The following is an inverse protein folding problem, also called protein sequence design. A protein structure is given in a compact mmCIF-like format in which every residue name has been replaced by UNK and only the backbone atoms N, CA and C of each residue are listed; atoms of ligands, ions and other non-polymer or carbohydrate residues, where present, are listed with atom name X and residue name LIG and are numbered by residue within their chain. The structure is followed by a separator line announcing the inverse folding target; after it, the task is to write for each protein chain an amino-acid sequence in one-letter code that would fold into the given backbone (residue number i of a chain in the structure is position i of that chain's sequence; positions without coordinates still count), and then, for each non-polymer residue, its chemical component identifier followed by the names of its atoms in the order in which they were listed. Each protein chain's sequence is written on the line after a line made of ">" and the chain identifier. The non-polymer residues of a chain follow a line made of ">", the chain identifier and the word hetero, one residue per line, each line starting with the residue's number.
data_IF_320153561504
#
_entry.id   IF_320153561504
#
_cell.length_a   1.000
_cell.length_b   1.000
_cell.length_c   1.000
_cell.angle_alpha   90.00
_cell.angle_beta   90.00
_cell.angle_gamma   90.00
#
_symmetry.space_group_name_H-M   'P 1'
#
loop_
_entity.id
_entity.type
_entity.pdbx_description
1 polymer ?
#
# COMPACT_ATOMS: atom_id res chain seq x y z
N UNK A 1 -20.69 -1.85 -5.53
CA UNK A 1 -21.46 -3.34 -6.10
C UNK A 1 -20.54 -3.93 -5.14
N UNK A 2 -20.93 -5.31 -4.45
CA UNK A 2 -20.43 -5.77 -3.09
C UNK A 2 -19.60 -7.19 -3.67
N UNK A 3 -18.08 -6.97 -4.06
CA UNK A 3 -17.59 -8.52 -4.56
C UNK A 3 -16.54 -8.67 -3.73
N UNK A 4 -16.04 -10.35 -3.39
CA UNK A 4 -14.68 -10.75 -3.20
C UNK A 4 -13.53 -9.76 -3.49
N UNK A 5 -12.99 -9.48 -2.32
CA UNK A 5 -11.31 -8.36 -3.51
C UNK A 5 -10.10 -8.86 -2.13
N UNK A 6 -9.06 -8.57 -2.57
CA UNK A 6 -8.13 -8.59 -1.15
C UNK A 6 -7.38 -7.25 -1.38
N UNK A 7 -7.63 -6.48 0.11
CA UNK A 7 -7.37 -5.01 0.54
C UNK A 7 -5.88 -5.45 1.02
N UNK A 8 -4.91 -4.42 -0.21
CA UNK A 8 -3.66 -4.24 0.85
C UNK A 8 -3.06 -2.76 0.77
N UNK A 9 -3.35 -2.79 2.39
CA UNK A 9 -2.83 -1.45 2.63
C UNK A 9 -1.39 -1.44 2.79
N UNK A 10 -0.45 -0.25 2.96
CA UNK A 10 1.10 -0.47 2.68
C UNK A 10 0.95 1.85 3.63
N UNK A 11 1.94 1.69 4.26
CA UNK A 11 2.67 2.82 5.25
C UNK A 11 4.18 3.11 5.25
N UNK A 12 4.55 4.43 5.18
CA UNK A 12 5.93 4.30 5.98
C UNK A 12 5.92 4.53 7.39
N UNK A 13 7.09 3.99 7.56
CA UNK A 13 6.99 3.89 9.18
C UNK A 13 7.77 5.82 9.53
N UNK A 14 7.18 6.25 10.38
CA UNK A 14 7.72 7.30 11.26
C UNK A 14 7.58 8.78 9.75
N UNK A 15 6.76 8.66 9.16
CA UNK A 15 6.46 9.49 8.19
C UNK A 15 6.70 11.23 8.44
N UNK A 16 6.00 11.19 9.98
CA UNK A 16 5.61 12.77 10.28
C UNK A 16 7.30 12.90 10.70
N UNK A 17 8.32 12.26 11.02
CA UNK A 17 9.23 12.55 12.03
C UNK A 17 10.16 12.85 10.23
N UNK A 18 10.14 11.66 9.51
CA UNK A 18 11.21 12.10 7.94
C UNK A 18 10.16 13.48 7.73
N UNK A 19 9.34 14.04 8.03
CA UNK A 19 8.67 15.23 7.55
C UNK A 19 9.26 16.39 8.20
N UNK A 20 9.47 16.43 9.32
CA UNK A 20 10.16 17.81 10.37
C UNK A 20 11.42 17.50 10.18
N UNK A 21 12.04 16.96 9.83
CA UNK A 21 13.62 16.54 9.74
C UNK A 21 13.38 16.89 7.57
N UNK A 22 13.19 16.85 6.96
CA UNK A 22 13.50 16.86 5.57
C UNK A 22 12.24 17.07 4.91
N UNK A 23 11.11 17.72 4.64
CA UNK A 23 9.91 18.01 4.21
C UNK A 23 10.32 17.45 2.69
N UNK A 24 11.18 18.09 2.07
CA UNK A 24 11.64 18.11 0.34
C UNK A 24 12.11 16.80 -0.10
N UNK A 25 13.16 16.51 1.05
CA UNK A 25 14.00 15.51 0.42
C UNK A 25 12.68 13.98 1.06
N UNK A 26 11.84 13.89 1.71
CA UNK A 26 10.88 12.62 2.11
C UNK A 26 10.31 12.82 0.82
N UNK A 27 9.19 13.78 0.74
CA UNK A 27 8.62 13.96 -0.54
C UNK A 27 8.87 13.37 -1.83
N UNK A 28 10.38 13.86 -2.02
CA UNK A 28 10.62 13.59 -3.23
C UNK A 28 11.27 11.77 -3.28
N UNK A 29 11.60 10.75 -1.84
CA UNK A 29 11.53 9.75 -1.89
C UNK A 29 10.40 9.00 -2.00
N UNK A 30 9.25 9.49 -1.60
CA UNK A 30 7.91 8.98 -2.01
C UNK A 30 7.84 9.18 -3.36
N UNK A 31 8.25 10.26 -4.13
CA UNK A 31 7.74 10.00 -4.98
C UNK A 31 8.46 9.53 -6.32
N UNK A 32 9.63 9.45 -6.00
CA UNK A 32 10.50 8.53 -6.78
C UNK A 32 10.12 6.74 -6.36
N UNK A 33 9.56 6.31 -5.24
CA UNK A 33 9.40 5.29 -4.96
C UNK A 33 8.29 4.91 -6.04
N UNK A 34 6.78 5.77 -5.83
CA UNK A 34 5.90 5.52 -6.54
C UNK A 34 5.95 5.62 -8.09
N UNK A 35 7.06 6.27 -8.63
CA UNK A 35 7.39 6.17 -9.95
C UNK A 35 8.32 4.62 -10.13
N UNK A 36 9.11 4.45 -9.50
CA UNK A 36 9.99 3.20 -10.00
C UNK A 36 9.87 2.20 -9.11
N UNK A 37 8.83 1.92 -8.84
CA UNK A 37 8.54 0.63 -7.77
C UNK A 37 7.14 0.68 -7.42
N UNK A 38 5.80 1.25 -7.23
CA UNK A 38 5.04 1.01 -6.61
C UNK A 38 4.36 0.99 -8.26
N UNK A 39 4.60 1.61 -9.15
CA UNK A 39 3.75 1.66 -10.44
C UNK A 39 4.27 0.15 -11.31
N UNK A 40 5.11 0.21 -11.54
CA UNK A 40 5.80 -1.17 -11.73
C UNK A 40 5.72 -2.75 -11.32
N UNK A 41 5.91 -2.25 -10.17
CA UNK A 41 5.44 -3.59 -9.24
C UNK A 41 3.84 -4.27 -9.28
N UNK A 42 2.91 -2.86 -9.35
CA UNK A 42 1.34 -3.14 -9.24
C UNK A 42 1.45 -3.84 -10.80
N UNK A 43 1.44 -3.25 -11.62
CA UNK A 43 1.56 -3.41 -13.23
C UNK A 43 1.27 -5.28 -13.35
N UNK A 44 2.58 -5.59 -12.92
CA UNK A 44 3.61 -7.11 -12.73
C UNK A 44 2.48 -7.88 -11.95
N UNK A 45 2.44 -7.34 -10.84
CA UNK A 45 1.54 -8.34 -9.94
C UNK A 45 -0.35 -7.95 -9.98
N UNK A 46 -0.37 -7.14 -11.18
CA UNK A 46 -2.13 -7.23 -11.59
C UNK A 46 -2.59 -6.47 -10.39
N UNK A 47 -2.03 -5.29 -9.47
CA UNK A 47 -2.66 -4.48 -8.26
C UNK A 47 -3.83 -3.40 -8.92
N UNK A 48 -4.71 -2.71 -8.66
CA UNK A 48 -5.08 -1.66 -8.82
C UNK A 48 -4.67 -1.02 -7.78
N UNK A 49 -4.41 0.47 -8.11
CA UNK A 49 -4.29 1.63 -7.10
C UNK A 49 -5.82 2.37 -6.93
N UNK A 50 -6.22 1.96 -5.85
CA UNK A 50 -7.43 2.93 -5.05
C UNK A 50 -7.26 4.56 -4.28
N UNK A 51 -6.23 4.56 -4.10
CA UNK A 51 -6.06 5.43 -3.59
C UNK A 51 -4.24 5.91 -2.68
N UNK A 52 -3.54 7.04 -3.28
CA UNK A 52 -2.96 7.21 -1.89
C UNK A 52 -3.00 8.27 -0.95
N UNK A 53 -2.36 7.82 0.03
CA UNK A 53 -3.27 8.36 1.22
C UNK A 53 -2.10 9.71 1.92
N UNK A 54 -0.83 10.09 1.10
CA UNK A 54 -0.06 10.40 1.77
C UNK A 54 1.53 9.86 1.87
N UNK A 55 1.27 9.04 3.07
CA UNK A 55 2.43 8.34 3.47
C UNK A 55 2.06 6.59 3.68
N UNK A 56 0.94 6.86 2.39
CA UNK A 56 0.66 5.22 2.37
C UNK A 56 -0.22 4.77 1.14
N UNK A 57 -0.33 3.89 0.92
CA UNK A 57 -1.77 3.15 -0.28
C UNK A 57 -2.35 2.43 0.10
N UNK A 58 -3.56 2.46 -0.89
CA UNK A 58 -4.60 1.28 -0.34
C UNK A 58 -4.61 0.85 -2.02
N UNK A 59 -4.63 -0.09 -1.95
CA UNK A 59 -4.26 -0.89 -3.16
C UNK A 59 -5.66 -2.94 -3.44
N UNK A 60 -6.20 -2.68 -4.37
CA UNK A 60 -6.97 -3.94 -4.64
C UNK A 60 -6.19 -5.46 -5.37
N UNK A 61 -6.01 -6.20 -4.81
CA UNK A 61 -5.55 -7.17 -5.88
C UNK A 61 -7.19 -8.18 -6.17
N UNK A 62 -6.88 -9.03 -6.45
CA UNK A 62 -7.42 -10.38 -7.22
C UNK A 62 -7.34 -11.57 -6.74
N UNK A 63 -6.12 -11.49 -5.86
CA UNK A 63 -5.69 -12.87 -5.47
C UNK A 63 -5.03 -12.40 -4.46
N UNK A 64 -5.29 -13.29 -3.46
CA UNK A 64 -3.86 -12.83 -2.09
C UNK A 64 -2.39 -13.40 -2.43
N UNK A 65 -2.35 -14.41 -2.88
CA UNK A 65 -0.80 -14.74 -3.46
C UNK A 65 -0.50 -13.93 -4.63
N UNK A 66 -0.81 -13.03 -5.69
CA UNK A 66 -0.48 -11.70 -5.86
C UNK A 66 -0.10 -10.36 -5.26
N UNK A 67 -0.72 -10.82 -4.36
CA UNK A 67 -1.02 -9.20 -3.09
C UNK A 67 0.48 -9.27 -2.35
N UNK A 68 0.39 -10.77 -1.86
CA UNK A 68 1.87 -11.22 -1.03
C UNK A 68 2.37 -11.03 -1.79
N UNK A 69 2.56 -11.37 -3.07
CA UNK A 69 4.62 -11.54 -3.91
C UNK A 69 4.92 -9.83 -3.84
N UNK A 70 3.60 -9.27 -4.24
CA UNK A 70 3.83 -7.66 -4.10
C UNK A 70 4.44 -7.12 -2.85
N UNK A 71 3.86 -7.62 -1.90
CA UNK A 71 3.89 -7.36 -0.14
C UNK A 71 5.98 -7.40 0.15
N UNK A 72 6.33 -8.49 -0.52
CA UNK A 72 7.45 -9.11 -0.37
C UNK A 72 8.56 -8.47 -1.38
N UNK A 73 7.98 -8.61 -2.27
CA UNK A 73 9.02 -7.29 -3.59
C UNK A 73 9.46 -6.35 -2.80
N UNK A 74 7.89 -5.34 -2.28
CA UNK A 74 8.29 -3.78 -2.02
C UNK A 74 9.23 -4.13 -0.60
N UNK A 75 8.90 -4.67 0.34
CA UNK A 75 10.00 -4.88 1.71
C UNK A 75 11.66 -5.49 0.94
N UNK A 76 11.42 -6.13 0.37
CA UNK A 76 12.80 -6.63 -0.18
C UNK A 76 13.41 -5.32 -0.90
N UNK A 77 12.74 -4.68 -1.76
CA UNK A 77 13.32 -3.41 -1.98
C UNK A 77 13.46 -2.22 -1.28
N UNK A 78 12.56 -2.08 -0.45
CA UNK A 78 12.76 -0.90 0.62
C UNK A 78 13.73 -1.50 1.76
N UNK A 79 14.46 -2.77 2.12
CA UNK A 79 15.16 -3.24 3.08
C UNK A 79 16.76 -2.99 2.56
N UNK A 80 16.78 -2.98 0.86
CA UNK A 80 18.05 -3.05 -0.21
C UNK A 80 18.21 -1.40 -0.18
N UNK A 81 17.29 -0.45 -0.04
CA UNK A 81 17.79 0.95 -0.32
C UNK A 81 17.97 1.61 0.90
N UNK A 82 17.21 0.65 2.28
CA UNK A 82 18.02 1.38 3.45
C UNK A 82 17.27 3.15 3.65
N UNK A 83 16.01 3.39 2.97
CA UNK A 83 16.03 4.89 2.81
C UNK A 83 14.75 4.78 3.92
N UNK A 84 13.92 4.10 4.36
CA UNK A 84 12.50 4.32 4.70
C UNK A 84 12.05 2.35 5.00
N UNK A 85 11.11 2.39 6.20
CA UNK A 85 11.03 1.00 6.53
C UNK A 85 9.08 1.09 6.36
N UNK A 86 8.65 0.39 5.81
CA UNK A 86 7.18 0.21 5.27
C UNK A 86 6.60 -1.23 6.20
N UNK A 87 4.87 -0.69 6.69
CA UNK A 87 4.27 -1.24 7.07
C UNK A 87 3.24 -2.43 6.40
N UNK A 88 3.01 -3.55 6.01
CA UNK A 88 1.84 -3.70 4.88
C UNK A 88 0.36 -4.88 5.86
N UNK A 89 -0.88 -4.38 4.97
CA UNK A 89 -1.55 -5.27 6.41
C UNK A 89 -2.38 -5.79 4.85
N UNK A 90 -2.51 -7.20 5.14
CA UNK A 90 -3.25 -7.63 3.62
C UNK A 90 -4.38 -8.54 4.45
N UNK A 91 -5.99 -8.27 3.30
CA UNK A 91 -7.17 -9.19 4.38
C UNK A 91 -8.13 -9.61 2.57
N UNK A 92 -7.97 -10.69 2.89
CA UNK A 92 -9.13 -11.09 1.38
C UNK A 92 -10.69 -11.25 2.59
N UNK A 93 -11.83 -10.30 1.43
CA UNK A 93 -12.71 -10.24 1.82
C UNK A 93 -13.81 -9.93 0.94
N UNK A 94 -15.09 -9.62 1.63
CA UNK A 94 -16.02 -8.54 0.81
C UNK A 94 -15.78 -7.24 0.82
N UNK A 95 -15.80 -6.59 -0.45
CA UNK A 95 -15.42 -5.02 -0.68
C UNK A 95 -16.76 -4.83 -1.21
N UNK A 96 -17.03 -3.53 -1.01
CA UNK A 96 -18.69 -2.84 -1.05
C UNK A 96 -17.64 -1.91 -2.40
N UNK A 97 -17.81 -1.86 -3.73
CA UNK A 97 -16.71 -0.75 -4.83
C UNK A 97 -17.46 0.23 -4.90
N UNK A 98 -17.10 1.37 -5.06
CA UNK A 98 -17.46 2.43 -5.32
C UNK A 98 -17.07 3.09 -6.93
N UNK A 99 -17.88 2.94 -8.45
CA UNK A 99 -17.45 3.41 -9.39
C UNK A 99 -16.66 4.66 -9.90
N UNK A 100 -17.07 5.78 -8.95
CA UNK A 100 -16.28 7.09 -9.21
C UNK A 100 -15.64 7.44 -10.57
N UNK A 101 -14.77 8.31 -10.86
CA UNK A 101 -14.02 8.91 -10.45
C UNK A 101 -13.75 9.84 -9.71
N UNK A 102 -13.15 9.68 -8.19
CA UNK A 102 -12.20 8.76 -8.23
C UNK A 102 -12.82 7.10 -7.52
N UNK A 103 -12.31 6.43 -7.76
CA UNK A 103 -12.65 5.15 -7.60
C UNK A 103 -12.33 4.76 -6.04
N UNK A 104 -13.11 4.11 -4.88
CA UNK A 104 -13.49 3.84 -3.91
C UNK A 104 -13.39 2.47 -3.65
N UNK A 105 -13.02 2.08 -2.36
CA UNK A 105 -13.72 0.72 -1.61
C UNK A 105 -13.96 1.41 -0.34
N UNK A 106 -14.76 -0.06 0.34
CA UNK A 106 -15.41 0.20 1.43
C UNK A 106 -15.90 -0.84 2.28
N UNK A 107 -15.85 -0.88 3.44
CA UNK A 107 -16.34 -1.93 4.28
C UNK A 107 -15.26 -2.84 5.22
N UNK A 108 -15.93 -3.86 5.85
CA UNK A 108 -15.04 -4.49 7.15
C UNK A 108 -13.65 -5.37 6.66
N UNK A 109 -13.65 -5.29 5.46
CA UNK A 109 -12.21 -6.09 5.08
C UNK A 109 -11.28 -4.95 4.61
N UNK A 110 -11.55 -3.23 4.53
CA UNK A 110 -10.89 -2.55 4.30
C UNK A 110 -10.03 -2.36 5.71
N UNK A 111 -10.99 -2.01 6.60
CA UNK A 111 -11.30 -1.86 8.16
C UNK A 111 -9.72 -2.86 8.46
N UNK A 112 -10.49 -4.13 8.48
CA UNK A 112 -9.49 -4.96 9.22
C UNK A 112 -7.80 -4.94 8.44
N UNK A 113 -8.11 -4.63 7.22
CA UNK A 113 -6.44 -4.73 6.66
C UNK A 113 -6.05 -3.60 7.10
N UNK A 114 -6.80 -2.72 7.73
CA UNK A 114 -5.80 -1.14 8.05
C UNK A 114 -5.40 -1.43 9.63
N UNK A 115 -6.44 -2.29 10.40
CA UNK A 115 -5.95 -3.05 11.73
C UNK A 115 -4.43 -3.48 11.30
N UNK A 116 -4.81 -4.66 10.43
CA UNK A 116 -3.28 -5.52 10.23
C UNK A 116 -1.92 -4.76 9.88
N UNK A 117 -2.32 -3.70 9.28
CA UNK A 117 -1.32 -3.31 8.86
C UNK A 117 -0.63 -2.03 9.99
N UNK A 118 -1.72 -1.68 10.77
CA UNK A 118 -1.08 -0.58 12.06
C UNK A 118 -0.53 -1.80 13.04
N UNK A 119 -0.93 -3.11 13.08
CA UNK A 119 0.15 -4.10 14.05
C UNK A 119 1.46 -4.79 13.50
N UNK A 120 1.91 -4.11 12.06
CA UNK A 120 2.23 -5.40 11.49
C UNK A 120 3.95 -4.86 12.20
N UNK A 121 4.58 -5.62 11.87
CA UNK A 121 6.28 -5.36 11.89
C UNK A 121 6.71 -5.24 10.70
N UNK A 122 8.07 -4.44 10.66
CA UNK A 122 8.48 -3.64 9.28
C UNK A 122 9.08 -4.98 8.79
N UNK A 123 8.94 -5.19 7.46
CA UNK A 123 9.97 -5.83 6.72
C UNK A 123 9.20 -7.46 6.82
#
# INVERSE_FOLDING_TARGET
>A
MRSLGVIFLADIVGYSKMMAQDEAGTLLKLREFSKEVIGPTLKKHQGTMIKSLGDGWLIEFNSASTAVSCALEWQSIVKKQGKMNMRVGIHLGDVEHEEGPPPDVYGDTVNIAARLESIAETG
#
